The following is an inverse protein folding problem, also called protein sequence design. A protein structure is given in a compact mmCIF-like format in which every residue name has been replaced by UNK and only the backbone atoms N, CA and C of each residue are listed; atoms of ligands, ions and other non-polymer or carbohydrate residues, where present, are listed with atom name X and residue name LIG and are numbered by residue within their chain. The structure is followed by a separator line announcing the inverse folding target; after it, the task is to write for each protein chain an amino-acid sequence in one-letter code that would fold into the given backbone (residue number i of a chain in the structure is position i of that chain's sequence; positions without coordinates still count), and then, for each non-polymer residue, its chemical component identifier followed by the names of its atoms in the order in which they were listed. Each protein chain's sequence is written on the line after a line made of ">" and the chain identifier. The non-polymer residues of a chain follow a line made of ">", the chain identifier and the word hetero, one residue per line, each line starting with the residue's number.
data_IF_739299583515
#
_entry.id   IF_739299583515
#
_cell.length_a   1.000
_cell.length_b   1.000
_cell.length_c   1.000
_cell.angle_alpha   90.00
_cell.angle_beta   90.00
_cell.angle_gamma   90.00
#
_symmetry.space_group_name_H-M   'P 1'
#
loop_
_entity.id
_entity.type
_entity.pdbx_description
1 polymer ?
#
# COMPACT_ATOMS: atom_id res chain seq x y z
N UNK A 1 5.05 -2.07 31.34
CA UNK A 1 5.86 -1.04 31.01
C UNK A 1 6.75 -0.90 30.03
N UNK A 2 7.30 -1.75 29.37
CA UNK A 2 8.27 -1.41 28.19
C UNK A 2 7.51 -1.55 26.60
N UNK A 3 6.91 -2.83 27.00
CA UNK A 3 6.11 -3.10 25.95
C UNK A 3 4.73 -2.32 25.38
N UNK A 4 4.48 -1.89 26.07
CA UNK A 4 3.45 -0.62 26.90
C UNK A 4 3.45 0.47 25.72
N UNK A 5 4.75 0.96 26.38
CA UNK A 5 5.51 2.56 25.16
C UNK A 5 5.82 1.82 24.02
N UNK A 6 6.39 0.77 23.80
CA UNK A 6 6.56 0.11 22.59
C UNK A 6 5.15 0.21 21.32
N UNK A 7 4.20 -0.28 22.13
CA UNK A 7 3.12 -0.50 21.41
C UNK A 7 2.42 0.65 21.04
N UNK A 8 2.48 1.95 22.11
CA UNK A 8 2.13 3.25 21.88
C UNK A 8 2.57 4.10 20.90
N UNK A 9 3.76 4.06 20.92
CA UNK A 9 4.87 4.58 20.15
C UNK A 9 4.65 3.80 18.62
N UNK A 10 4.75 2.69 18.75
CA UNK A 10 4.27 2.30 17.45
C UNK A 10 3.11 2.88 16.79
N UNK A 11 1.76 2.91 17.03
CA UNK A 11 0.69 3.26 16.92
C UNK A 11 0.46 4.82 16.19
N UNK A 12 1.06 5.55 17.52
CA UNK A 12 1.09 6.69 17.11
C UNK A 12 2.36 7.20 15.50
N UNK A 13 2.92 6.61 15.90
CA UNK A 13 4.36 6.12 14.09
C UNK A 13 2.96 6.12 12.90
N UNK A 14 2.08 5.01 13.04
CA UNK A 14 1.52 4.58 12.03
C UNK A 14 0.56 6.04 11.96
N UNK A 15 -0.55 6.08 12.99
CA UNK A 15 -1.53 7.24 12.98
C UNK A 15 -0.42 8.89 12.35
N UNK A 16 0.96 8.82 12.71
CA UNK A 16 1.26 10.21 11.93
C UNK A 16 1.63 9.92 10.34
N UNK A 17 2.03 8.56 10.09
CA UNK A 17 2.12 7.93 8.48
C UNK A 17 0.90 8.38 7.99
N UNK A 18 -0.51 8.18 8.58
CA UNK A 18 -1.86 8.16 7.85
C UNK A 18 -1.99 9.36 7.53
N UNK A 19 -1.58 10.41 8.25
CA UNK A 19 -2.41 11.43 8.60
C UNK A 19 -1.34 12.26 7.52
N UNK A 20 -0.50 12.40 7.87
CA UNK A 20 0.64 12.83 6.48
C UNK A 20 0.48 12.52 5.13
N UNK A 21 -0.27 11.43 5.37
CA UNK A 21 -0.21 10.38 3.61
C UNK A 21 1.11 9.72 3.58
N UNK A 22 2.09 9.63 4.35
CA UNK A 22 3.38 9.40 3.94
C UNK A 22 3.12 8.12 3.66
N UNK A 23 3.62 7.22 2.98
CA UNK A 23 3.28 5.94 2.16
C UNK A 23 4.80 5.20 2.28
N UNK A 24 6.05 5.88 2.52
CA UNK A 24 7.22 5.16 2.91
C UNK A 24 7.29 4.12 3.56
N UNK A 25 6.39 4.48 4.76
CA UNK A 25 6.77 3.74 6.09
C UNK A 25 5.87 2.30 5.98
N UNK A 26 5.92 1.35 6.94
CA UNK A 26 5.07 0.58 7.07
C UNK A 26 3.69 0.83 7.12
N UNK A 27 2.95 1.80 7.36
CA UNK A 27 1.38 1.75 7.40
C UNK A 27 1.35 1.88 5.88
N UNK A 28 2.45 2.07 4.96
CA UNK A 28 2.23 2.25 3.25
C UNK A 28 2.19 1.00 2.92
N UNK A 29 3.72 0.43 3.22
CA UNK A 29 3.79 -0.63 2.65
C UNK A 29 2.52 -1.65 2.93
N UNK A 30 1.92 -1.73 4.61
CA UNK A 30 0.75 -2.88 4.60
C UNK A 30 -0.18 -2.13 3.86
N UNK A 31 -0.66 -0.87 3.68
CA UNK A 31 -1.68 -0.94 2.97
C UNK A 31 -1.73 -1.08 1.72
N UNK A 32 -0.50 -0.83 1.10
CA UNK A 32 -0.70 -1.96 -0.62
C UNK A 32 -0.62 -3.24 -0.94
N UNK A 33 0.32 -4.05 0.18
CA UNK A 33 0.03 -5.42 0.21
C UNK A 33 -1.40 -5.64 0.52
N UNK A 34 -2.29 -5.06 1.81
CA UNK A 34 -3.51 -5.34 1.40
C UNK A 34 -4.27 -5.23 0.36
N UNK A 35 -4.02 -4.14 -0.03
CA UNK A 35 -5.12 -3.92 -1.32
C UNK A 35 -4.37 -4.82 -2.54
N UNK A 36 -3.29 -5.05 -2.85
CA UNK A 36 -3.08 -6.47 -3.38
C UNK A 36 -4.10 -7.92 -3.54
N UNK A 37 -3.28 -8.20 -2.12
CA UNK A 37 -4.14 -9.13 -1.96
C UNK A 37 -5.64 -9.27 -1.95
N UNK A 38 -6.43 -8.09 -1.40
CA UNK A 38 -7.63 -8.24 -1.02
C UNK A 38 -8.42 -8.46 -2.85
N UNK A 39 -7.89 -7.50 -3.88
CA UNK A 39 -7.83 -7.65 -5.17
C UNK A 39 -7.78 -8.64 -5.82
N UNK A 40 -6.88 -9.40 -5.42
CA UNK A 40 -6.49 -10.57 -6.21
C UNK A 40 -7.74 -11.73 -5.55
N UNK A 41 -8.06 -11.76 -4.36
CA UNK A 41 -8.90 -12.54 -3.78
C UNK A 41 -10.26 -11.97 -4.39
N UNK A 42 -10.72 -11.10 -4.67
CA UNK A 42 -11.67 -10.38 -5.36
C UNK A 42 -12.01 -10.90 -7.28
N UNK A 43 -10.93 -11.39 -7.55
CA UNK A 43 -10.54 -11.77 -8.65
C UNK A 43 -9.97 -10.86 -9.69
N UNK A 44 -8.84 -9.45 -9.19
CA UNK A 44 -8.40 -8.82 -9.98
C UNK A 44 -7.17 -9.46 -10.47
N UNK A 45 -6.99 -9.14 -12.04
CA UNK A 45 -5.57 -9.51 -12.36
C UNK A 45 -4.62 -8.70 -12.66
N UNK A 46 -4.48 -7.32 -11.26
CA UNK A 46 -3.60 -6.41 -11.69
C UNK A 46 -2.25 -7.14 -10.91
N UNK A 47 -0.88 -6.96 -11.46
CA UNK A 47 0.25 -7.40 -10.66
C UNK A 47 0.54 -6.46 -9.38
N UNK A 48 1.12 -6.42 -8.84
CA UNK A 48 1.65 -6.18 -7.27
C UNK A 48 2.24 -4.56 -7.56
N UNK A 49 2.72 -4.32 -8.82
CA UNK A 49 3.22 -3.20 -9.34
C UNK A 49 2.20 -2.03 -9.81
N UNK A 50 1.14 -2.60 -10.63
CA UNK A 50 -0.21 -2.07 -11.25
C UNK A 50 -0.57 -1.36 -10.04
N UNK A 51 -0.97 -2.64 -9.03
CA UNK A 51 -1.63 -2.34 -7.38
C UNK A 51 -0.54 -1.04 -7.14
N UNK A 52 0.48 -1.32 -6.57
CA UNK A 52 1.52 0.12 -6.53
C UNK A 52 1.21 0.89 -6.90
N UNK A 53 1.16 1.32 -8.33
CA UNK A 53 0.80 2.59 -9.03
C UNK A 53 -0.16 2.96 -8.89
N UNK A 54 -1.48 2.71 -8.73
CA UNK A 54 -2.52 3.01 -8.46
C UNK A 54 -2.77 3.28 -7.03
N UNK A 55 -2.03 2.96 -6.00
CA UNK A 55 -2.10 3.43 -4.58
C UNK A 55 -1.13 4.54 -4.65
N UNK A 56 0.11 4.53 -5.24
CA UNK A 56 0.69 5.99 -5.19
C UNK A 56 1.01 7.19 -6.25
N UNK A 57 0.56 7.21 -6.94
CA UNK A 57 0.43 7.73 -7.99
C UNK A 57 -0.99 8.03 -8.56
N UNK A 58 -1.77 6.60 -8.55
CA UNK A 58 -3.22 7.15 -9.43
C UNK A 58 -2.96 7.04 -10.32
N UNK A 59 -2.29 5.87 -11.20
CA UNK A 59 -1.91 6.00 -12.53
C UNK A 59 -1.74 3.97 -13.00
N UNK A 60 -1.98 3.91 -13.42
CA UNK A 60 -1.99 2.39 -14.09
C UNK A 60 -0.86 2.38 -15.38
N UNK A 61 -0.21 1.37 -14.77
CA UNK A 61 0.94 1.49 -16.05
C UNK A 61 0.29 0.09 -16.89
N UNK A 62 0.75 -0.16 -18.19
CA UNK A 62 0.43 -1.28 -18.99
C UNK A 62 1.78 -1.87 -19.16
N UNK A 63 1.75 -3.17 -18.18
CA UNK A 63 2.90 -4.03 -18.00
C UNK A 63 2.87 -4.44 -19.67
N UNK A 64 2.74 -4.33 -20.81
CA UNK A 64 2.29 -4.86 -21.88
C UNK A 64 2.77 -4.10 -23.41
N UNK A 65 4.13 -4.35 -23.48
CA UNK A 65 4.75 -2.90 -24.71
C UNK A 65 3.57 -3.55 -26.01
N UNK A 66 2.92 -4.62 -26.27
CA UNK A 66 1.48 -4.88 -27.47
C UNK A 66 0.42 -4.88 -27.32
N UNK A 67 0.47 -4.44 -26.30
CA UNK A 67 -1.29 -3.50 -25.65
C UNK A 67 -0.81 -2.29 -26.38
N UNK A 68 -1.55 -2.17 -27.47
CA UNK A 68 -1.93 -0.64 -28.06
C UNK A 68 -2.98 -0.73 -28.60
N UNK A 69 -3.46 0.75 -28.00
CA UNK A 69 -4.71 0.95 -27.79
C UNK A 69 -5.41 1.43 -29.17
#
# INVERSE_FOLDING_TARGET
>A
MENEIYMKRLKDRLQIEFKKQDRSGVYGYTQRNMAYNSNRIEGSTLTEKQTASMFETGTLYVDDPDMIF
#
